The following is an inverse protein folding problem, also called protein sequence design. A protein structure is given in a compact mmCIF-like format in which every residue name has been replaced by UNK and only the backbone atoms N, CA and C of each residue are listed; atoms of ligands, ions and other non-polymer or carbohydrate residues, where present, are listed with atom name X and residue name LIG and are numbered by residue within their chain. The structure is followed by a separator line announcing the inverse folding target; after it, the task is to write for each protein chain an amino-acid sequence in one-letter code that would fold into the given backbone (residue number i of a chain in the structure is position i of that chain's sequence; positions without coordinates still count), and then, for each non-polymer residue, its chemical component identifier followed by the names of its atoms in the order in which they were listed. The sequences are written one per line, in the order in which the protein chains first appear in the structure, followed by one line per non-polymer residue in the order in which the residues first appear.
data_IF_016088299984
#
_entry.id   IF_016088299984
#
_cell.length_a   1.000
_cell.length_b   1.000
_cell.length_c   1.000
_cell.angle_alpha   90.00
_cell.angle_beta   90.00
_cell.angle_gamma   90.00
#
_symmetry.space_group_name_H-M   'P 1'
#
loop_
_entity.id
_entity.type
_entity.pdbx_description
1 polymer ?
#
# COMPACT_ATOMS: atom_id res chain seq x y z
N UNK A 1 -18.79 -3.54 24.93
CA UNK A 1 -18.14 -3.65 23.77
C UNK A 1 -17.50 -2.44 23.07
N UNK A 2 -18.84 -1.33 22.54
CA UNK A 2 -18.78 -0.42 21.53
C UNK A 2 -17.41 0.31 22.20
N UNK A 3 -17.36 0.99 23.77
CA UNK A 3 -15.85 1.63 24.25
C UNK A 3 -14.69 0.94 24.12
N UNK A 4 -14.21 -0.48 24.06
CA UNK A 4 -13.34 -1.45 23.97
C UNK A 4 -13.17 -1.35 22.51
N UNK A 5 -14.05 -1.76 21.60
CA UNK A 5 -13.02 -1.55 20.21
C UNK A 5 -12.65 0.37 20.12
N UNK A 6 -13.66 1.38 20.29
CA UNK A 6 -13.22 2.85 20.54
C UNK A 6 -11.66 3.02 21.34
N UNK A 7 -11.27 2.20 22.32
CA UNK A 7 -10.05 2.56 22.57
C UNK A 7 -8.90 2.04 22.00
N UNK A 8 -9.09 0.84 21.36
CA UNK A 8 -8.39 -0.04 20.58
C UNK A 8 -8.09 0.58 19.04
N UNK A 9 -9.27 1.11 18.63
CA UNK A 9 -9.19 2.69 17.66
C UNK A 9 -8.25 3.38 17.79
N UNK A 10 -8.68 4.06 18.98
CA UNK A 10 -7.62 5.44 19.29
C UNK A 10 -6.09 4.78 20.01
N UNK A 11 -6.25 3.92 20.31
CA UNK A 11 -4.57 3.38 20.96
C UNK A 11 -3.84 3.52 19.28
N UNK A 12 -4.60 2.77 18.48
CA UNK A 12 -3.94 2.24 17.09
C UNK A 12 -3.62 3.09 16.27
N UNK A 13 -4.41 4.19 16.37
CA UNK A 13 -4.61 6.30 15.71
C UNK A 13 -3.28 6.59 16.06
N UNK A 14 -3.19 6.35 17.50
CA UNK A 14 -2.34 7.27 18.21
C UNK A 14 -0.80 6.70 18.07
N UNK A 15 -0.75 5.43 17.47
CA UNK A 15 0.29 4.66 17.41
C UNK A 15 0.83 5.03 15.51
N UNK A 16 -0.08 4.72 14.61
CA UNK A 16 0.29 5.66 13.33
C UNK A 16 0.42 7.12 13.59
N UNK A 17 0.08 7.81 14.21
CA UNK A 17 0.55 9.55 14.28
C UNK A 17 2.23 9.69 14.79
N UNK A 18 1.78 8.98 15.47
CA UNK A 18 3.26 8.67 16.40
C UNK A 18 4.47 8.12 15.25
N UNK A 19 4.02 7.28 14.34
CA UNK A 19 5.12 6.84 13.28
C UNK A 19 4.75 7.63 12.19
N UNK A 20 4.44 8.37 11.58
CA UNK A 20 3.63 9.35 10.63
C UNK A 20 4.56 10.94 11.02
N UNK A 21 4.85 11.06 12.32
CA UNK A 21 6.06 12.08 12.34
C UNK A 21 6.95 11.79 11.50
N UNK A 22 7.80 10.59 11.97
CA UNK A 22 8.75 10.23 11.30
C UNK A 22 9.32 9.93 9.82
N UNK A 23 8.06 9.81 9.14
CA UNK A 23 7.97 10.00 7.48
C UNK A 23 7.80 11.29 7.66
N UNK A 24 6.89 12.30 7.95
CA UNK A 24 7.09 13.41 7.47
C UNK A 24 7.59 14.24 8.26
N UNK A 25 9.15 14.43 8.52
CA UNK A 25 10.25 15.22 8.38
C UNK A 25 9.83 16.34 7.79
N UNK A 26 10.80 17.31 7.84
CA UNK A 26 10.83 18.69 7.28
C UNK A 26 10.99 18.41 5.92
N UNK A 27 12.37 17.59 5.94
CA UNK A 27 13.31 17.61 4.55
C UNK A 27 12.55 16.30 3.15
N UNK A 28 11.37 15.52 4.28
CA UNK A 28 10.71 14.58 2.90
C UNK A 28 9.32 15.46 2.56
N UNK A 29 9.00 16.12 3.60
CA UNK A 29 7.93 17.47 3.39
C UNK A 29 7.91 18.00 1.95
N UNK A 30 9.40 19.07 2.36
CA UNK A 30 9.85 19.62 1.17
C UNK A 30 10.07 19.01 -0.11
N UNK A 31 10.74 17.80 -0.19
CA UNK A 31 10.94 17.02 -1.15
C UNK A 31 9.63 16.73 -1.82
N UNK A 32 8.47 16.41 -1.33
CA UNK A 32 7.47 15.88 -1.46
C UNK A 32 6.10 16.91 -2.45
N UNK A 33 6.73 18.38 -1.52
CA UNK A 33 6.44 19.08 -2.56
C UNK A 33 7.07 19.66 -3.48
N UNK A 34 8.15 19.61 -3.61
CA UNK A 34 8.96 19.88 -5.34
C UNK A 34 8.21 18.50 -6.14
N UNK A 35 8.22 17.49 -5.56
CA UNK A 35 7.89 16.36 -6.32
C UNK A 35 6.56 16.01 -7.30
N UNK A 36 5.61 16.82 -6.30
CA UNK A 36 4.04 17.12 -6.50
C UNK A 36 4.01 18.18 -7.58
N UNK A 37 4.81 19.35 -7.34
CA UNK A 37 4.86 20.55 -8.01
C UNK A 37 5.44 20.01 -9.73
N UNK A 38 6.41 19.10 -9.38
CA UNK A 38 7.07 18.45 -10.69
C UNK A 38 5.89 17.51 -11.26
N UNK A 39 5.26 16.75 -10.76
CA UNK A 39 4.47 15.72 -11.47
C UNK A 39 2.93 16.80 -11.87
N UNK A 40 2.84 17.67 -11.40
CA UNK A 40 1.87 18.81 -11.89
C UNK A 40 1.57 19.19 -13.26
N UNK A 41 3.56 19.63 -13.39
CA UNK A 41 3.95 20.29 -14.41
C UNK A 41 4.21 19.18 -16.43
N UNK A 42 4.27 17.93 -15.61
CA UNK A 42 4.51 16.90 -16.35
C UNK A 42 3.08 16.16 -16.79
N UNK A 43 2.37 16.22 -15.47
CA UNK A 43 0.66 16.08 -15.78
C UNK A 43 0.51 17.17 -17.09
N UNK A 44 0.36 18.28 -16.43
CA UNK A 44 0.04 19.48 -17.79
C UNK A 44 0.14 19.17 -18.99
N UNK A 45 1.88 19.32 -19.23
CA UNK A 45 2.25 19.23 -20.72
C UNK A 45 2.06 17.86 -21.47
N UNK A 46 1.93 16.54 -20.32
CA UNK A 46 0.96 15.19 -21.50
C UNK A 46 -0.21 15.51 -21.95
N UNK A 47 -1.07 16.39 -20.87
CA UNK A 47 -2.34 16.88 -21.29
C UNK A 47 -2.22 17.67 -22.61
N UNK A 48 -1.39 18.17 -22.99
CA UNK A 48 -1.16 19.28 -23.82
C UNK A 48 -1.07 18.72 -25.33
N UNK A 49 0.08 17.41 -25.12
CA UNK A 49 0.94 16.78 -26.13
C UNK A 49 -0.26 15.11 -26.67
N UNK A 50 -1.01 15.35 -26.09
CA UNK A 50 -2.09 13.78 -26.10
C UNK A 50 -2.20 13.57 -27.70
N UNK A 51 -2.10 12.54 -27.99
CA UNK A 51 -1.66 11.61 -29.19
C UNK A 51 -3.53 11.96 -29.87
N UNK A 52 -3.49 11.90 -31.28
CA UNK A 52 -4.41 11.98 -32.07
C UNK A 52 -5.58 10.87 -31.68
N UNK A 53 -5.15 9.57 -31.54
CA UNK A 53 -5.77 8.35 -30.99
C UNK A 53 -5.80 8.90 -29.84
N UNK A 54 -6.58 8.84 -28.98
CA UNK A 54 -6.64 8.44 -27.41
C UNK A 54 -7.39 7.72 -26.58
N UNK A 55 -8.09 7.00 -27.66
CA UNK A 55 -8.62 5.29 -27.77
C UNK A 55 -7.91 4.39 -26.61
N UNK A 56 -6.67 4.46 -26.68
CA UNK A 56 -5.94 3.35 -25.49
C UNK A 56 -5.85 4.10 -24.25
N UNK A 57 -5.48 5.12 -24.73
CA UNK A 57 -5.51 6.03 -23.40
C UNK A 57 -6.42 5.66 -22.40
N UNK A 58 -7.66 6.17 -22.78
CA UNK A 58 -8.94 6.25 -21.81
C UNK A 58 -9.13 5.18 -21.41
N UNK A 59 -9.01 3.50 -22.53
CA UNK A 59 -9.44 2.45 -22.22
C UNK A 59 -8.45 2.02 -20.99
N UNK A 60 -6.95 2.49 -21.02
CA UNK A 60 -6.06 1.76 -19.88
C UNK A 60 -6.23 2.76 -18.44
N UNK A 61 -6.94 4.11 -18.37
CA UNK A 61 -6.65 4.80 -17.56
C UNK A 61 -8.61 4.38 -16.69
N UNK A 62 -9.44 4.18 -17.49
CA UNK A 62 -10.88 3.00 -16.89
C UNK A 62 -10.00 1.51 -16.09
N UNK A 63 -9.86 1.53 -16.83
CA UNK A 63 -9.28 0.06 -16.45
C UNK A 63 -8.18 -0.11 -15.28
N UNK A 64 -7.36 0.83 -15.05
CA UNK A 64 -6.55 1.57 -14.27
C UNK A 64 -7.50 1.49 -12.96
N UNK A 65 -8.49 2.47 -13.56
CA UNK A 65 -8.95 3.19 -12.38
C UNK A 65 -10.17 2.04 -11.93
N UNK A 66 -10.41 0.94 -12.64
CA UNK A 66 -11.44 0.04 -12.48
C UNK A 66 -10.95 -1.11 -11.19
N UNK A 67 -8.99 -1.20 -11.79
CA UNK A 67 -8.15 -2.16 -10.82
C UNK A 67 -8.20 -1.57 -8.84
N UNK A 68 -8.37 -0.31 -8.65
CA UNK A 68 -8.23 0.30 -8.10
C UNK A 68 -9.95 -0.17 -6.35
N UNK A 69 -11.05 -0.67 -7.47
CA UNK A 69 -12.07 -0.92 -6.77
C UNK A 69 -11.89 -1.73 -5.54
N UNK A 70 -11.09 -2.99 -5.63
CA UNK A 70 -10.98 -3.98 -4.57
C UNK A 70 -9.96 -3.72 -3.44
N UNK A 71 -9.39 -2.45 -3.57
CA UNK A 71 -8.66 -1.36 -2.70
C UNK A 71 -9.35 -1.54 -2.10
N UNK A 72 -8.70 -1.88 -0.26
CA UNK A 72 -9.44 -1.39 0.80
C UNK A 72 -10.12 -2.39 1.84
N UNK A 73 -9.93 -2.29 3.04
CA UNK A 73 -9.94 -3.61 4.10
C UNK A 73 -10.80 -2.69 5.13
N UNK A 74 -11.98 -3.54 6.04
CA UNK A 74 -12.98 -3.04 6.54
C UNK A 74 -12.02 -3.10 8.25
N UNK A 75 -12.40 -2.32 8.62
CA UNK A 75 -11.60 -2.31 10.04
C UNK A 75 -12.20 -2.39 11.00
N UNK A 76 -11.81 -3.59 12.15
CA UNK A 76 -12.83 -4.42 12.57
C UNK A 76 -12.17 -4.17 14.08
N UNK A 77 -10.76 -4.50 14.52
CA UNK A 77 -10.08 -3.97 15.76
C UNK A 77 -10.42 -5.17 16.64
N UNK A 78 -11.10 -6.22 16.25
CA UNK A 78 -10.73 -7.60 17.04
C UNK A 78 -9.67 -7.63 16.97
N UNK A 79 -9.32 -8.66 18.15
CA UNK A 79 -8.04 -9.62 18.57
C UNK A 79 -8.50 -10.66 19.39
N UNK A 80 -7.67 -11.82 19.01
CA UNK A 80 -7.47 -13.06 19.69
C UNK A 80 -8.24 -13.39 21.14
N UNK A 81 -8.18 -12.33 22.15
CA UNK A 81 -9.09 -12.80 23.17
C UNK A 81 -10.31 -12.74 22.75
N UNK A 82 -11.07 -11.82 22.34
CA UNK A 82 -12.11 -11.34 21.65
C UNK A 82 -13.10 -12.60 21.63
N UNK A 83 -12.42 -13.54 20.36
CA UNK A 83 -13.12 -15.07 20.19
C UNK A 83 -13.77 -15.67 21.26
N UNK A 84 -12.83 -15.79 22.67
CA UNK A 84 -13.29 -16.31 23.88
C UNK A 84 -14.73 -15.25 24.68
N UNK A 85 -13.65 -14.41 24.86
CA UNK A 85 -14.66 -13.09 25.78
C UNK A 85 -16.09 -12.55 25.28
N UNK A 86 -15.72 -12.62 24.11
CA UNK A 86 -17.13 -12.29 23.42
C UNK A 86 -18.06 -12.92 22.70
N UNK A 87 -18.21 -14.19 22.66
CA UNK A 87 -18.51 -15.35 22.17
C UNK A 87 -20.24 -14.83 22.81
N UNK A 88 -20.36 -14.73 23.83
CA UNK A 88 -21.96 -14.72 23.97
C UNK A 88 -22.32 -13.37 23.66
N UNK A 89 -21.90 -12.01 23.24
CA UNK A 89 -22.11 -11.11 22.41
C UNK A 89 -22.07 -10.95 20.86
N UNK A 90 -21.99 -12.20 20.45
CA UNK A 90 -21.67 -12.48 19.13
C UNK A 90 -22.49 -11.78 17.93
N UNK A 91 -23.94 -11.58 18.63
CA UNK A 91 -24.89 -10.31 17.94
C UNK A 91 -24.43 -9.26 18.01
N UNK A 92 -24.13 -8.37 19.19
CA UNK A 92 -23.40 -7.57 19.14
C UNK A 92 -22.27 -7.33 18.43
N UNK A 93 -21.60 -7.81 17.81
CA UNK A 93 -20.02 -8.10 17.41
C UNK A 93 -20.57 -7.86 16.03
N UNK A 94 -21.65 -8.76 15.19
CA UNK A 94 -21.91 -8.65 13.82
C UNK A 94 -22.46 -7.38 13.61
N UNK A 95 -23.34 -6.79 14.01
CA UNK A 95 -24.06 -5.20 13.96
C UNK A 95 -22.83 -4.58 14.54
N UNK A 96 -21.69 -4.62 14.65
CA UNK A 96 -20.46 -3.58 15.03
C UNK A 96 -19.55 -3.81 13.64
N UNK A 97 -19.50 -4.82 12.98
CA UNK A 97 -18.42 -4.85 12.16
C UNK A 97 -19.41 -4.87 10.56
N UNK A 98 -20.86 -5.25 10.48
CA UNK A 98 -22.05 -4.53 9.71
C UNK A 98 -21.38 -2.59 9.42
N UNK A 99 -21.69 -2.44 10.74
CA UNK A 99 -21.31 -0.59 10.79
C UNK A 99 -19.73 -0.38 10.39
N UNK A 100 -18.79 -1.05 10.70
CA UNK A 100 -17.63 -0.58 10.60
C UNK A 100 -17.75 -0.75 8.94
N UNK A 101 -17.92 -2.25 8.53
CA UNK A 101 -18.18 -2.36 6.92
C UNK A 101 -18.40 -1.05 5.94
N UNK A 102 -19.75 -0.31 6.75
CA UNK A 102 -20.43 0.83 6.19
C UNK A 102 -19.56 2.14 6.31
N UNK A 103 -18.43 2.41 7.30
CA UNK A 103 -17.52 3.07 7.39
C UNK A 103 -16.29 2.94 6.93
N UNK A 104 -15.99 1.91 6.34
CA UNK A 104 -14.24 1.21 6.09
C UNK A 104 -14.90 1.41 4.49
N UNK A 105 -16.36 1.45 4.19
CA UNK A 105 -16.93 1.59 2.54
C UNK A 105 -16.61 3.35 2.12
N UNK A 106 -17.15 3.99 3.18
CA UNK A 106 -17.61 5.42 3.10
C UNK A 106 -15.95 6.12 2.91
N UNK A 107 -15.17 5.96 3.39
CA UNK A 107 -13.81 6.07 3.59
C UNK A 107 -13.32 5.81 2.11
N UNK A 108 -12.89 4.50 2.15
CA UNK A 108 -12.31 3.90 0.73
C UNK A 108 -13.04 4.10 -0.51
N UNK A 109 -14.64 4.69 -0.58
CA UNK A 109 -14.97 5.33 -1.50
C UNK A 109 -14.64 6.65 -2.25
N UNK A 110 -14.73 7.77 -0.50
CA UNK A 110 -13.86 9.21 -0.60
C UNK A 110 -12.72 9.35 -0.86
N UNK A 111 -11.78 8.23 -1.02
CA UNK A 111 -9.91 8.11 -1.31
C UNK A 111 -10.12 7.63 -2.99
N UNK A 112 -11.10 6.81 -3.60
CA UNK A 112 -11.18 6.35 -4.80
C UNK A 112 -11.68 7.48 -5.68
N UNK A 113 -12.90 8.35 -5.62
CA UNK A 113 -13.26 10.06 -5.85
C UNK A 113 -12.35 10.19 -5.79
N UNK A 114 -11.26 10.75 -4.82
CA UNK A 114 -10.63 11.80 -4.89
C UNK A 114 -9.56 11.33 -6.08
N UNK A 115 -9.25 10.11 -6.29
CA UNK A 115 -8.30 9.77 -6.91
C UNK A 115 -8.52 10.08 -8.18
N UNK A 116 -10.09 9.36 -8.85
CA UNK A 116 -10.74 9.60 -9.81
C UNK A 116 -10.79 11.51 -10.04
N UNK A 117 -11.05 12.25 -9.44
CA UNK A 117 -11.01 13.52 -9.18
C UNK A 117 -9.55 14.19 -9.99
N UNK A 118 -8.45 13.40 -9.44
CA UNK A 118 -7.20 13.94 -10.45
C UNK A 118 -6.86 13.76 -11.64
N UNK A 119 -7.61 12.69 -12.36
CA UNK A 119 -7.97 12.00 -13.85
C UNK A 119 -8.97 12.47 -14.82
N UNK A 120 -9.67 12.94 -14.10
CA UNK A 120 -11.07 14.07 -14.64
C UNK A 120 -10.78 14.72 -15.89
N UNK A 121 -9.66 15.73 -15.85
CA UNK A 121 -9.01 16.36 -16.37
C UNK A 121 -8.59 15.91 -18.21
N UNK A 122 -8.01 14.41 -17.76
CA UNK A 122 -7.17 13.53 -18.38
C UNK A 122 -8.40 12.74 -19.07
N UNK A 123 -9.57 12.49 -18.80
CA UNK A 123 -10.83 11.38 -18.95
C UNK A 123 -11.34 12.42 -20.08
N UNK A 124 -11.36 14.19 -19.73
CA UNK A 124 -12.21 14.59 -20.60
C UNK A 124 -11.32 15.14 -22.10
N UNK A 125 -10.50 14.99 -21.27
CA UNK A 125 -9.05 15.40 -22.92
C UNK A 125 -9.10 13.93 -23.98
N UNK A 126 -9.40 13.10 -23.47
CA UNK A 126 -9.62 11.91 -24.61
C UNK A 126 -10.86 11.64 -25.41
N UNK A 127 -12.17 12.98 -24.76
CA UNK A 127 -13.15 12.92 -25.39
C UNK A 127 -14.49 12.09 -25.16
N UNK A 128 -14.17 11.86 -23.06
CA UNK A 128 -15.18 11.64 -23.00
C UNK A 128 -16.13 12.74 -22.11
N UNK A 129 -17.35 12.30 -22.51
CA UNK A 129 -18.28 13.96 -21.93
C UNK A 129 -18.58 14.21 -20.37
N UNK A 130 -18.50 14.66 -20.21
CA UNK A 130 -18.88 14.93 -18.37
C UNK A 130 -20.18 13.85 -17.93
N UNK A 131 -21.50 13.93 -19.03
CA UNK A 131 -22.48 12.74 -18.29
C UNK A 131 -21.75 11.22 -18.20
N UNK A 132 -20.62 10.93 -19.32
CA UNK A 132 -19.93 9.40 -19.10
C UNK A 132 -19.22 9.44 -17.91
N UNK A 133 -18.53 10.41 -17.67
CA UNK A 133 -17.79 10.41 -16.14
C UNK A 133 -18.57 10.43 -15.00
N UNK A 134 -19.52 10.73 -14.97
CA UNK A 134 -20.65 10.78 -13.75
C UNK A 134 -21.22 9.43 -13.45
N UNK A 135 -21.47 8.89 -14.83
CA UNK A 135 -22.09 7.68 -15.14
C UNK A 135 -20.89 6.54 -14.72
N UNK A 136 -19.30 6.84 -14.54
CA UNK A 136 -18.80 5.68 -14.56
C UNK A 136 -18.55 6.28 -13.25
N UNK A 137 -18.38 7.36 -12.70
CA UNK A 137 -17.84 7.19 -11.04
C UNK A 137 -19.17 6.58 -10.56
N UNK A 138 -20.34 6.48 -11.03
CA UNK A 138 -21.46 6.11 -10.40
C UNK A 138 -21.35 4.40 -10.42
N UNK A 139 -20.89 3.53 -11.14
CA UNK A 139 -20.89 2.18 -11.58
C UNK A 139 -19.64 2.13 -10.62
N UNK A 140 -18.54 2.96 -10.52
CA UNK A 140 -17.31 2.47 -9.91
C UNK A 140 -17.89 2.47 -8.27
N UNK A 141 -18.53 3.60 -8.17
CA UNK A 141 -19.51 3.42 -6.39
C UNK A 141 -20.46 2.10 -6.22
N UNK A 142 -20.72 1.43 -6.81
CA UNK A 142 -21.59 0.58 -7.07
C UNK A 142 -20.82 -0.34 -6.89
N UNK A 143 -19.70 -0.62 -7.98
CA UNK A 143 -18.62 -1.81 -7.76
C UNK A 143 -18.39 -2.27 -6.58
N UNK A 144 -17.46 -0.85 -6.04
CA UNK A 144 -17.21 -0.73 -4.31
C UNK A 144 -18.00 -1.40 -3.80
N UNK A 145 -19.07 -0.78 -3.74
CA UNK A 145 -20.24 -1.10 -2.61
C UNK A 145 -20.44 -2.81 -2.38
N UNK A 146 -20.81 -3.24 -3.77
CA UNK A 146 -20.51 -4.71 -4.00
C UNK A 146 -19.24 -5.93 -3.73
N UNK A 147 -18.20 -4.79 -3.28
CA UNK A 147 -16.85 -5.91 -3.30
C UNK A 147 -16.65 -5.47 -1.94
N UNK A 148 -17.52 -4.15 -1.07
CA UNK A 148 -17.77 -4.34 0.66
C UNK A 148 -18.58 -5.09 0.75
N UNK A 149 -19.62 -5.55 0.17
CA UNK A 149 -20.78 -6.52 1.06
C UNK A 149 -20.28 -8.03 0.96
N UNK A 150 -19.24 -8.03 0.04
CA UNK A 150 -18.84 -9.77 -0.28
C UNK A 150 -17.64 -9.62 0.20
N UNK A 151 -16.88 -8.89 1.04
CA UNK A 151 -15.86 -8.41 1.90
C UNK A 151 -16.54 -8.96 3.54
N UNK A 152 -17.67 -8.21 3.43
CA UNK A 152 -18.07 -8.35 4.76
C UNK A 152 -19.24 -9.55 4.68
N UNK A 153 -19.81 -10.10 3.75
CA UNK A 153 -20.36 -11.28 3.67
C UNK A 153 -19.20 -12.83 4.17
N UNK A 154 -17.85 -12.08 3.91
CA UNK A 154 -17.14 -13.38 4.13
C UNK A 154 -16.11 -13.63 5.64
N UNK A 155 -16.81 -12.56 6.10
CA UNK A 155 -16.87 -12.25 7.68
C UNK A 155 -17.94 -14.05 8.45
N UNK A 156 -18.72 -14.42 7.69
CA UNK A 156 -19.93 -14.61 8.39
C UNK A 156 -19.90 -16.75 7.66
N UNK A 157 -19.65 -17.04 8.25
CA UNK A 157 -20.22 -18.94 7.76
C UNK A 157 -21.17 -19.56 8.45
N UNK A 158 -22.06 -20.11 7.83
CA UNK A 158 -23.29 -20.65 8.40
C UNK A 158 -24.13 -19.77 9.07
N UNK A 159 -24.26 -18.95 8.89
CA UNK A 159 -24.54 -17.52 9.90
C UNK A 159 -23.79 -16.95 10.83
N UNK A 160 -22.86 -17.88 11.86
CA UNK A 160 -21.95 -17.11 12.49
C UNK A 160 -20.85 -16.58 12.36
N UNK A 161 -20.10 -16.06 13.37
CA UNK A 161 -18.84 -15.19 12.56
C UNK A 161 -17.68 -16.10 12.84
N UNK A 162 -16.77 -15.45 11.54
CA UNK A 162 -15.72 -17.33 11.73
C UNK A 162 -14.62 -15.80 12.36
N UNK A 163 -14.64 -16.03 13.56
CA UNK A 163 -13.75 -15.29 14.46
C UNK A 163 -12.03 -15.43 14.04
N UNK A 164 -11.52 -16.65 13.75
CA UNK A 164 -10.52 -16.72 13.16
C UNK A 164 -10.50 -16.07 11.83
N UNK A 165 -10.62 -15.84 11.21
CA UNK A 165 -11.08 -14.79 10.07
C UNK A 165 -10.78 -13.90 10.00
N UNK A 166 -11.88 -13.03 10.76
CA UNK A 166 -12.21 -12.08 11.27
C UNK A 166 -10.65 -10.86 11.76
N UNK A 167 -10.37 -11.65 12.74
CA UNK A 167 -8.85 -11.75 13.48
C UNK A 167 -7.90 -11.49 12.41
N UNK A 168 -7.85 -12.73 11.68
CA UNK A 168 -6.49 -12.52 11.11
C UNK A 168 -6.11 -11.49 9.47
N UNK A 169 -7.64 -11.02 9.25
CA UNK A 169 -7.87 -9.64 8.36
C UNK A 169 -7.45 -8.52 9.00
N UNK A 170 -8.04 -8.28 10.60
CA UNK A 170 -7.64 -7.41 11.49
C UNK A 170 -6.05 -7.28 11.38
N UNK A 171 -5.48 -8.44 11.72
CA UNK A 171 -4.14 -8.50 11.92
C UNK A 171 -3.23 -8.03 10.48
N UNK A 172 -3.42 -8.87 9.89
CA UNK A 172 -3.02 -8.34 8.25
C UNK A 172 -3.16 -7.17 8.05
N UNK A 173 -4.64 -6.72 8.32
CA UNK A 173 -4.61 -4.69 8.01
C UNK A 173 -3.69 -4.28 8.42
N UNK A 174 -3.75 -4.40 10.59
CA UNK A 174 -2.60 -3.37 11.27
C UNK A 174 -1.40 -3.99 10.73
N UNK A 175 -0.81 -4.83 10.28
CA UNK A 175 0.31 -5.39 9.86
C UNK A 175 1.03 -4.34 8.30
N UNK A 176 -0.22 -4.39 7.63
CA UNK A 176 0.14 -4.02 6.79
C UNK A 176 0.24 -2.40 6.39
N UNK A 177 -0.17 -1.67 7.74
CA UNK A 177 -0.19 -0.12 7.80
C UNK A 177 1.07 0.14 8.48
N UNK A 178 1.42 -1.31 9.63
CA UNK A 178 2.95 -0.91 10.12
C UNK A 178 4.00 -1.24 9.02
N UNK A 179 4.00 -1.70 8.61
CA UNK A 179 4.95 -2.38 7.42
C UNK A 179 5.44 -0.96 6.68
N UNK A 180 4.28 -0.05 6.19
CA UNK A 180 4.45 1.25 5.64
C UNK A 180 5.03 1.65 6.57
N UNK A 181 5.08 2.16 7.43
CA UNK A 181 5.79 2.86 8.78
C UNK A 181 7.45 2.02 8.99
N UNK A 182 7.31 0.92 8.76
CA UNK A 182 8.81 0.43 8.59
C UNK A 182 9.60 1.21 7.88
N UNK A 183 9.23 1.18 6.82
CA UNK A 183 9.96 1.60 5.59
C UNK A 183 10.78 2.46 6.05
N UNK A 184 10.30 3.73 6.46
CA UNK A 184 10.98 5.19 7.23
C UNK A 184 11.62 4.60 8.75
N UNK A 185 11.05 4.01 9.56
CA UNK A 185 11.52 3.98 10.94
C UNK A 185 11.50 2.83 11.32
N UNK A 186 12.02 2.24 12.44
CA UNK A 186 11.86 1.20 13.10
C UNK A 186 10.65 1.12 13.89
N UNK A 187 9.77 -0.03 13.75
CA UNK A 187 8.73 0.09 14.20
C UNK A 187 8.57 -1.30 15.21
N UNK A 188 7.90 -0.97 16.68
CA UNK A 188 7.81 -1.84 17.27
C UNK A 188 6.99 -3.17 17.24
N UNK A 189 7.24 -4.30 16.83
CA UNK A 189 6.51 -4.93 16.52
C UNK A 189 6.27 -5.84 15.20
N UNK A 190 7.61 -5.29 14.19
CA UNK A 190 7.74 -5.92 13.15
C UNK A 190 9.16 -5.96 13.33
N UNK A 191 9.30 -7.84 13.77
CA UNK A 191 10.38 -8.23 13.89
C UNK A 191 10.82 -8.76 12.20
N UNK A 192 11.66 -8.08 11.78
CA UNK A 192 12.51 -8.30 10.80
C UNK A 192 13.08 -9.77 10.77
N UNK A 193 12.26 -10.62 10.14
CA UNK A 193 12.62 -12.24 10.63
C UNK A 193 14.26 -12.57 9.42
N UNK A 194 15.26 -12.89 9.84
CA UNK A 194 16.03 -13.39 9.62
C UNK A 194 15.74 -14.51 8.56
N UNK A 195 14.92 -14.65 7.61
CA UNK A 195 14.45 -15.54 6.35
C UNK A 195 16.01 -16.19 5.68
N UNK A 196 15.83 -17.55 5.58
CA UNK A 196 16.30 -18.33 4.63
C UNK A 196 15.50 -18.13 3.18
N UNK A 197 16.54 -16.81 2.36
CA UNK A 197 15.65 -16.87 1.03
C UNK A 197 16.83 -18.24 0.03
N UNK A 198 16.10 -19.17 -0.02
CA UNK A 198 16.38 -20.30 -0.34
C UNK A 198 17.13 -19.89 -2.50
N UNK A 199 16.68 -19.44 -3.21
CA UNK A 199 16.49 -18.99 -3.84
C UNK A 199 17.66 -17.94 -4.73
N UNK A 200 18.18 -17.06 -3.50
CA UNK A 200 19.58 -16.55 -3.28
C UNK A 200 20.66 -17.45 -2.96
N UNK A 201 20.36 -18.41 -2.32
CA UNK A 201 21.96 -19.57 -2.05
C UNK A 201 22.26 -20.13 -3.19
N UNK A 202 22.36 -20.02 -4.81
CA UNK A 202 22.88 -20.17 -5.82
C UNK A 202 23.66 -19.11 -5.79
N UNK A 203 23.63 -17.75 -5.68
CA UNK A 203 25.00 -16.51 -5.42
C UNK A 203 25.94 -17.09 -4.47
N UNK A 204 25.72 -17.50 -3.47
CA UNK A 204 26.63 -18.22 -2.48
C UNK A 204 27.19 -19.16 -2.97
N UNK A 205 26.99 -19.79 -3.42
CA UNK A 205 27.63 -21.02 -4.37
C UNK A 205 28.75 -20.61 -5.17
N UNK A 206 28.17 -19.42 -5.73
CA UNK A 206 29.16 -18.60 -7.02
C UNK A 206 31.02 -18.57 -6.15
N UNK A 207 30.84 -18.04 -4.86
CA UNK A 207 32.03 -18.59 -3.96
C UNK A 207 32.66 -19.32 -3.45
N UNK A 208 33.89 -19.59 -3.58
CA UNK A 208 34.99 -20.78 -3.50
C UNK A 208 34.71 -20.31 -2.20
N UNK A 209 34.48 -21.91 -1.18
CA UNK A 209 34.86 -21.95 0.15
C UNK A 209 36.21 -22.03 0.80
N UNK A 210 37.10 -21.76 0.13
CA UNK A 210 38.26 -20.98 0.86
C UNK A 210 38.60 -20.68 2.31
N UNK A 211 39.68 -21.12 2.90
CA UNK A 211 39.89 -20.02 3.96
C UNK A 211 40.10 -18.90 4.36
N UNK A 212 40.61 -18.00 3.57
CA UNK A 212 40.38 -16.50 3.07
C UNK A 212 39.37 -16.00 2.94
N UNK A 213 37.83 -16.82 2.36
CA UNK A 213 36.80 -16.16 1.90
C UNK A 213 35.84 -16.34 2.77
N UNK A 214 36.13 -16.81 3.79
CA UNK A 214 35.32 -16.90 5.05
C UNK A 214 34.34 -15.77 5.69
N UNK A 215 35.12 -14.75 5.66
CA UNK A 215 34.58 -13.59 6.34
C UNK A 215 33.69 -12.70 5.22
N UNK A 216 33.76 -12.88 4.18
CA UNK A 216 33.45 -12.77 2.71
C UNK A 216 31.75 -13.56 3.02
N UNK A 217 32.52 -14.80 2.97
CA UNK A 217 30.97 -15.94 3.16
C UNK A 217 29.78 -15.21 4.31
N UNK A 218 30.53 -15.08 5.13
CA UNK A 218 29.10 -14.99 6.48
C UNK A 218 28.16 -13.41 6.25
N UNK A 219 29.62 -12.26 5.60
CA UNK A 219 29.12 -10.86 5.19
C UNK A 219 27.64 -11.41 4.28
N UNK A 220 28.22 -11.88 2.84
CA UNK A 220 27.58 -12.05 2.49
C UNK A 220 26.16 -12.91 2.61
N UNK A 221 26.14 -13.99 3.55
CA UNK A 221 25.10 -14.50 4.41
C UNK A 221 24.33 -14.22 5.29
N UNK A 222 24.88 -13.11 5.55
CA UNK A 222 24.19 -12.24 6.83
C UNK A 222 23.47 -10.93 5.46
N UNK A 223 23.72 -10.60 4.97
CA UNK A 223 23.19 -9.64 3.69
C UNK A 223 22.04 -10.26 3.19
N UNK A 224 22.12 -11.34 2.46
CA UNK A 224 21.15 -12.08 1.62
C UNK A 224 19.99 -12.65 2.73
N UNK A 225 20.10 -12.54 4.27
CA UNK A 225 19.34 -13.02 5.01
C UNK A 225 18.57 -12.03 5.70
N UNK A 226 19.39 -10.76 6.07
CA UNK A 226 18.96 -9.74 6.19
C UNK A 226 17.52 -9.34 5.25
N UNK A 227 16.67 -8.45 6.09
CA UNK A 227 15.10 -8.05 5.31
C UNK A 227 15.33 -6.51 4.98
N UNK A 228 15.95 -5.99 6.24
CA UNK A 228 15.96 -4.72 6.19
C UNK A 228 17.29 -4.56 4.52
N UNK A 229 18.47 -5.00 5.17
CA UNK A 229 19.60 -4.80 4.05
C UNK A 229 19.37 -4.92 2.50
N UNK A 230 18.57 -6.22 2.45
CA UNK A 230 18.18 -6.88 0.91
C UNK A 230 17.04 -6.04 0.83
N UNK A 231 15.94 -5.37 1.51
CA UNK A 231 15.07 -4.57 0.60
C UNK A 231 15.63 -3.24 0.60
N UNK A 232 16.89 -2.51 1.43
CA UNK A 232 16.97 -1.38 1.07
C UNK A 232 17.92 -1.27 -0.38
N UNK A 233 18.98 -2.25 -0.45
CA UNK A 233 19.70 -2.84 -1.92
C UNK A 233 18.99 -2.79 -2.50
N UNK A 234 17.07 -3.57 -2.66
CA UNK A 234 16.52 -3.69 -4.04
C UNK A 234 16.26 -2.32 -4.08
N UNK A 235 15.44 -1.44 -3.45
CA UNK A 235 14.73 0.26 -3.32
C UNK A 235 16.25 0.78 -3.98
N UNK A 236 17.08 0.86 -3.94
CA UNK A 236 18.55 1.77 -4.03
C UNK A 236 18.25 1.35 -5.66
N UNK A 237 18.41 0.09 -5.94
CA UNK A 237 18.72 -0.43 -7.15
C UNK A 237 17.49 -0.02 -8.31
N UNK A 238 16.17 -0.59 -7.50
CA UNK A 238 14.98 0.13 -8.42
C UNK A 238 14.93 1.39 -8.57
N UNK A 239 14.91 2.49 -7.87
CA UNK A 239 15.64 4.13 -7.75
C UNK A 239 16.75 4.35 -8.79
N UNK A 240 17.78 3.72 -9.15
CA UNK A 240 18.74 3.83 -9.88
C UNK A 240 18.22 3.22 -11.02
N UNK A 241 17.89 2.14 -11.57
CA UNK A 241 17.37 1.74 -12.30
C UNK A 241 16.11 3.29 -13.69
N UNK A 242 15.08 3.58 -12.25
CA UNK A 242 14.41 4.68 -12.70
C UNK A 242 14.75 5.89 -12.97
N UNK A 243 15.67 6.26 -12.52
CA UNK A 243 16.58 6.96 -12.95
C UNK A 243 17.59 6.85 -14.19
N UNK A 244 17.82 5.95 -14.45
CA UNK A 244 18.71 5.78 -16.30
C UNK A 244 17.38 5.74 -16.60
N UNK A 245 16.10 5.59 -16.84
CA UNK A 245 15.40 5.68 -17.86
C UNK A 245 14.96 6.56 -17.94
N UNK A 246 14.44 8.04 -17.04
CA UNK A 246 14.19 9.08 -16.88
C UNK A 246 15.20 10.50 -16.99
N UNK A 247 16.53 10.06 -17.21
CA UNK A 247 17.30 10.66 -16.95
C UNK A 247 17.95 10.73 -18.31
N UNK A 248 18.48 11.68 -19.21
CA UNK A 248 18.76 11.33 -20.53
C UNK A 248 19.98 11.88 -20.50
N UNK A 249 20.71 12.23 -19.98
CA UNK A 249 22.02 12.96 -19.22
C UNK A 249 22.85 11.69 -18.57
N UNK A 250 23.42 10.79 -19.50
CA UNK A 250 24.51 10.41 -18.83
C UNK A 250 25.05 10.44 -17.26
N UNK A 251 25.68 11.53 -17.02
CA UNK A 251 27.13 12.33 -16.52
C UNK A 251 26.49 12.45 -14.84
N UNK A 252 24.71 12.90 -15.30
CA UNK A 252 23.96 13.11 -14.03
C UNK A 252 23.43 11.39 -13.33
N UNK A 253 23.20 10.64 -14.10
CA UNK A 253 22.31 9.36 -13.79
C UNK A 253 24.09 8.64 -12.83
N UNK A 254 24.89 8.65 -13.20
CA UNK A 254 26.17 7.94 -12.84
C UNK A 254 26.60 8.95 -11.80
N UNK A 255 26.28 9.95 -11.01
CA UNK A 255 26.61 11.02 -10.07
C UNK A 255 25.34 10.79 -9.01
N UNK A 256 24.08 10.50 -9.42
CA UNK A 256 22.72 9.74 -8.37
C UNK A 256 22.90 8.76 -8.39
N UNK A 257 23.59 7.64 -9.07
CA UNK A 257 24.17 6.29 -8.44
C UNK A 257 25.29 6.05 -7.75
N UNK A 258 26.23 6.93 -7.59
CA UNK A 258 27.17 7.42 -7.31
C UNK A 258 27.10 7.72 -5.47
N UNK A 259 25.90 8.57 -5.39
CA UNK A 259 25.76 9.48 -4.18
C UNK A 259 24.22 8.19 -3.36
N UNK A 260 23.56 7.42 -4.62
CA UNK A 260 23.27 6.92 -3.92
C UNK A 260 23.53 5.56 -3.28
N UNK A 261 25.05 5.25 -3.54
CA UNK A 261 25.90 3.70 -2.79
C UNK A 261 26.30 4.32 -1.88
#
# INVERSE_FOLDING_TARGET
MKELMKKRQETFRTQCVKYSRYVLNDHFVLFMLIFIGFLAVQYSQFLQDLPKDTSLIRWSLMIGLLLLVPIGSIATYLEKPDALFLLVKEEEVKRYIKGQAKKSFVFWFLIQSFVLLLFVPLLLATGLGNLAIVAYILVLGVAKGAVFSWKEARFYQDGNLNWTLAIARENARKQLILRFFALFTTVKGITNSVKRRAYLDGFLGLLPKTHGNTWLHLYMRSFLRNGDLFSMTLRLLALSLLAIIFIPQPLVVIALVALLN
#
